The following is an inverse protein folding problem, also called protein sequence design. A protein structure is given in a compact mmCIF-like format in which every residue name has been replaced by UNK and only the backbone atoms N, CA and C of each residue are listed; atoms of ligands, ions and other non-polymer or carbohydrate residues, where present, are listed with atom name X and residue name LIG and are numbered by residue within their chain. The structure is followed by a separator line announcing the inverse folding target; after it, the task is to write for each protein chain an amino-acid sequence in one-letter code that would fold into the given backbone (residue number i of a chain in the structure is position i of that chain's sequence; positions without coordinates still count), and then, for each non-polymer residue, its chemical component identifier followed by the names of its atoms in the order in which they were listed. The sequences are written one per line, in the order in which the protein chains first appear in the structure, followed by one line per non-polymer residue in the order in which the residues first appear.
data_IF_005068981120
#
_entry.id   IF_005068981120
#
_cell.length_a   1.000
_cell.length_b   1.000
_cell.length_c   1.000
_cell.angle_alpha   90.00
_cell.angle_beta   90.00
_cell.angle_gamma   90.00
#
_symmetry.space_group_name_H-M   'P 1'
#
loop_
_entity.id
_entity.type
_entity.pdbx_description
1 polymer ?
#
# COMPACT_ATOMS: atom_id res chain seq x y z
N UNK A 1 14.85 -13.33 -22.44
CA UNK A 1 15.33 -12.00 -22.86
C UNK A 1 13.89 -11.47 -24.10
N UNK A 2 14.55 -12.24 -25.16
CA UNK A 2 13.85 -11.86 -26.07
C UNK A 2 11.61 -11.47 -25.97
N UNK A 3 11.44 -12.95 -25.22
CA UNK A 3 10.09 -12.36 -24.69
C UNK A 3 9.44 -11.63 -23.82
N UNK A 4 10.31 -11.18 -23.04
CA UNK A 4 10.34 -9.97 -22.47
C UNK A 4 10.29 -9.09 -23.24
N UNK A 5 11.34 -8.28 -24.04
CA UNK A 5 11.56 -7.35 -25.28
C UNK A 5 9.54 -7.32 -25.84
N UNK A 6 9.55 -8.73 -26.77
CA UNK A 6 8.12 -8.90 -27.21
C UNK A 6 6.66 -8.52 -26.55
N UNK A 7 7.15 -8.94 -24.92
CA UNK A 7 5.42 -8.42 -24.38
C UNK A 7 5.75 -6.81 -24.14
N UNK A 8 7.17 -6.04 -24.00
CA UNK A 8 7.03 -4.73 -23.60
C UNK A 8 6.75 -3.91 -25.44
N UNK A 9 7.18 -4.74 -26.40
CA UNK A 9 6.27 -4.39 -27.59
C UNK A 9 5.23 -3.83 -28.23
N UNK A 10 4.35 -5.62 -27.11
CA UNK A 10 2.95 -5.68 -27.41
C UNK A 10 2.55 -4.21 -26.52
N UNK A 11 3.19 -3.85 -25.20
CA UNK A 11 2.33 -2.98 -24.81
C UNK A 11 3.13 -1.25 -24.74
N UNK A 12 3.39 -1.14 -26.51
CA UNK A 12 4.01 0.17 -26.72
C UNK A 12 4.85 0.58 -26.24
N UNK A 13 6.01 0.09 -25.80
CA UNK A 13 7.35 0.66 -25.09
C UNK A 13 7.98 1.21 -25.78
N UNK A 14 8.46 2.45 -25.25
CA UNK A 14 9.23 3.47 -26.04
C UNK A 14 10.87 3.13 -26.31
N UNK A 15 11.17 3.23 -27.08
CA UNK A 15 12.91 3.28 -26.88
C UNK A 15 13.59 3.27 -25.86
N UNK A 16 13.59 3.94 -25.08
CA UNK A 16 14.32 3.71 -23.91
C UNK A 16 13.52 3.20 -23.14
N UNK A 17 12.36 2.20 -22.87
CA UNK A 17 12.36 1.16 -22.04
C UNK A 17 12.49 -0.51 -22.79
N UNK A 18 12.97 -0.13 -24.01
CA UNK A 18 13.26 -1.52 -24.86
C UNK A 18 14.79 -1.56 -24.42
N UNK A 19 15.47 -0.66 -24.27
CA UNK A 19 17.23 -0.13 -24.29
C UNK A 19 17.71 -0.50 -22.49
N UNK A 20 16.54 -1.20 -21.65
CA UNK A 20 16.41 -1.65 -20.39
C UNK A 20 17.53 -2.98 -20.19
N UNK A 21 18.73 -2.81 -19.47
CA UNK A 21 19.35 -3.63 -19.05
C UNK A 21 18.76 -4.84 -18.31
N UNK A 22 19.39 -5.93 -19.15
CA UNK A 22 19.51 -7.69 -18.15
C UNK A 22 20.38 -8.20 -17.29
N UNK A 23 19.90 -8.42 -15.96
CA UNK A 23 21.02 -8.91 -15.18
C UNK A 23 20.35 -10.19 -15.08
N UNK A 24 21.31 -11.75 -15.09
CA UNK A 24 20.84 -12.88 -14.71
C UNK A 24 21.50 -12.97 -13.20
N UNK A 25 20.25 -13.00 -12.37
CA UNK A 25 20.76 -13.46 -10.92
C UNK A 25 20.10 -14.76 -9.96
N UNK A 26 21.15 -15.05 -8.98
CA UNK A 26 20.21 -15.92 -7.93
C UNK A 26 20.41 -15.42 -6.75
N UNK A 27 19.54 -15.05 -5.75
CA UNK A 27 19.33 -14.48 -4.11
C UNK A 27 20.03 -15.59 -3.36
N UNK A 28 19.05 -16.77 -3.60
CA UNK A 28 19.59 -17.93 -2.68
C UNK A 28 21.08 -18.45 -2.53
N UNK A 29 21.66 -18.49 -4.41
CA UNK A 29 22.99 -18.68 -4.45
C UNK A 29 23.84 -17.56 -4.22
N UNK A 30 23.12 -16.42 -4.38
CA UNK A 30 24.62 -14.84 -4.15
C UNK A 30 25.13 -14.24 -5.43
N UNK A 31 24.30 -14.36 -6.03
CA UNK A 31 25.31 -13.97 -7.30
C UNK A 31 24.33 -13.35 -8.48
N UNK A 32 25.55 -12.55 -9.00
CA UNK A 32 24.74 -12.11 -10.46
C UNK A 32 25.70 -11.97 -11.72
N UNK A 33 25.21 -11.96 -12.61
CA UNK A 33 25.99 -12.22 -13.56
C UNK A 33 25.28 -10.76 -14.73
N UNK A 34 26.18 -10.36 -15.48
CA UNK A 34 25.81 -9.81 -17.15
C UNK A 34 25.06 -10.43 -18.34
N UNK A 35 25.92 -11.58 -18.37
CA UNK A 35 25.98 -13.09 -19.28
C UNK A 35 25.39 -14.11 -18.60
N UNK A 36 25.04 -15.17 -19.15
CA UNK A 36 24.72 -16.36 -18.65
C UNK A 36 25.95 -16.83 -18.57
N UNK A 37 26.97 -17.11 -19.24
CA UNK A 37 28.28 -17.70 -19.68
C UNK A 37 29.50 -17.02 -17.93
N UNK A 38 29.27 -15.41 -18.00
CA UNK A 38 29.91 -15.24 -17.02
C UNK A 38 30.16 -16.14 -15.44
N UNK A 39 30.97 -16.31 -15.42
CA UNK A 39 31.38 -16.19 -13.54
C UNK A 39 31.00 -15.14 -12.82
N UNK A 40 30.71 -15.80 -11.60
CA UNK A 40 30.64 -14.88 -10.46
C UNK A 40 30.03 -14.92 -9.45
N UNK A 41 30.60 -14.75 -8.53
CA UNK A 41 30.14 -15.42 -7.05
C UNK A 41 29.48 -14.30 -6.20
N UNK A 42 29.07 -13.20 -6.69
CA UNK A 42 28.60 -12.19 -5.38
C UNK A 42 27.59 -11.39 -6.23
N UNK A 43 26.52 -10.52 -5.63
CA UNK A 43 25.73 -9.39 -6.29
C UNK A 43 26.12 -8.24 -7.13
N UNK A 44 27.64 -7.97 -7.08
CA UNK A 44 28.21 -6.86 -7.04
C UNK A 44 27.39 -6.53 -8.72
N UNK A 45 27.62 -7.15 -9.59
CA UNK A 45 27.02 -6.75 -11.00
C UNK A 45 25.27 -6.19 -11.01
N UNK A 46 24.19 -6.28 -10.18
CA UNK A 46 23.34 -6.14 -9.72
C UNK A 46 23.32 -4.71 -9.13
N UNK A 47 24.13 -4.87 -7.60
CA UNK A 47 23.90 -3.48 -7.64
C UNK A 47 24.64 -2.38 -8.05
N UNK A 48 25.97 -2.49 -8.97
CA UNK A 48 26.33 -1.86 -10.22
C UNK A 48 25.33 -1.16 -10.81
N UNK A 49 24.30 -2.27 -11.56
CA UNK A 49 23.43 -1.89 -12.50
C UNK A 49 22.36 -0.77 -11.84
N UNK A 50 21.87 -1.07 -10.80
CA UNK A 50 21.02 -0.33 -10.18
C UNK A 50 21.70 1.24 -10.04
N UNK A 51 22.70 1.42 -9.73
CA UNK A 51 23.35 2.88 -9.28
C UNK A 51 23.47 3.52 -10.35
N UNK A 52 23.82 2.73 -11.63
CA UNK A 52 24.25 3.22 -12.75
C UNK A 52 23.23 3.51 -13.85
N UNK A 53 21.64 2.73 -13.38
CA UNK A 53 20.35 3.14 -14.43
C UNK A 53 19.59 3.63 -13.94
N UNK A 54 19.26 3.44 -12.58
CA UNK A 54 18.01 4.28 -11.49
C UNK A 54 18.84 5.53 -11.00
N UNK A 55 18.09 6.58 -11.91
CA UNK A 55 18.44 7.56 -11.74
C UNK A 55 17.76 8.13 -9.88
N UNK A 56 18.55 8.66 -9.22
CA UNK A 56 18.47 9.29 -7.88
C UNK A 56 17.04 10.14 -7.20
N UNK A 57 16.21 9.82 -6.71
CA UNK A 57 15.26 10.77 -6.18
C UNK A 57 15.47 12.52 -6.86
N UNK A 58 14.46 12.99 -7.73
CA UNK A 58 14.41 14.20 -7.57
C UNK A 58 13.49 15.43 -7.15
N UNK A 59 14.18 16.43 -7.14
CA UNK A 59 13.38 17.13 -6.07
C UNK A 59 13.92 18.11 -4.68
N UNK A 60 13.02 19.20 -4.41
CA UNK A 60 14.17 20.04 -3.61
C UNK A 60 13.95 19.95 -2.13
N UNK A 61 14.48 19.90 -0.84
CA UNK A 61 14.18 19.87 0.49
C UNK A 61 14.00 21.10 0.80
N UNK A 62 14.49 22.13 0.14
CA UNK A 62 14.03 23.37 1.22
C UNK A 62 12.46 24.22 0.08
N UNK A 63 12.24 23.29 -0.52
CA UNK A 63 10.57 23.70 -1.21
C UNK A 63 9.30 22.90 -0.68
N UNK A 64 8.33 23.75 -0.63
CA UNK A 64 7.35 23.58 0.21
C UNK A 64 7.06 21.67 0.18
N UNK A 65 6.84 21.18 1.59
CA UNK A 65 6.59 19.97 1.73
C UNK A 65 5.18 19.58 0.46
N UNK A 66 5.46 18.09 -0.20
CA UNK A 66 4.74 17.11 -0.52
C UNK A 66 5.20 15.88 -0.34
N UNK A 67 4.03 15.13 0.07
CA UNK A 67 3.97 13.93 0.40
C UNK A 67 3.12 13.25 0.01
N UNK A 68 3.18 11.91 -1.30
CA UNK A 68 2.14 11.61 -1.27
C UNK A 68 2.21 9.96 -0.60
N UNK A 69 0.86 9.29 -0.28
CA UNK A 69 0.50 8.58 0.48
C UNK A 69 0.10 7.61 -0.04
N UNK A 70 1.40 6.22 -0.48
CA UNK A 70 0.60 5.44 -1.64
C UNK A 70 0.18 4.11 -1.01
N UNK A 71 0.41 3.80 0.57
CA UNK A 71 0.14 2.62 1.23
C UNK A 71 -0.34 2.77 2.41
N UNK A 72 -1.46 2.02 2.86
CA UNK A 72 -1.86 2.17 4.21
C UNK A 72 -1.64 1.13 5.15
N UNK A 73 -1.10 0.84 6.17
CA UNK A 73 -0.29 0.23 7.46
C UNK A 73 -1.80 0.37 8.33
N UNK A 74 -2.00 -0.50 9.26
CA UNK A 74 -2.39 0.06 10.24
C UNK A 74 -1.83 -1.54 11.99
N UNK A 75 -2.21 -0.17 13.01
CA UNK A 75 -1.77 -0.95 13.88
C UNK A 75 -2.43 -0.48 15.02
N UNK A 76 -2.52 -1.55 16.13
CA UNK A 76 -4.17 -1.23 16.99
C UNK A 76 -3.75 0.04 18.04
N UNK A 77 -2.58 0.36 18.26
CA UNK A 77 -1.73 1.17 19.23
C UNK A 77 -1.92 2.33 18.80
N UNK A 78 -1.71 2.36 17.53
CA UNK A 78 -1.24 3.80 16.69
C UNK A 78 -2.53 3.70 15.76
N UNK A 79 -3.15 3.19 15.61
CA UNK A 79 -4.26 3.05 14.43
C UNK A 79 -3.70 3.62 12.92
N UNK A 80 -4.01 3.84 12.31
CA UNK A 80 -3.68 4.47 10.97
C UNK A 80 -2.66 4.71 10.46
N UNK A 81 -1.18 4.13 9.48
CA UNK A 81 -0.33 4.75 9.32
C UNK A 81 -0.04 4.54 7.87
N UNK A 82 -0.40 6.07 7.53
CA UNK A 82 0.47 6.08 6.25
C UNK A 82 1.75 6.11 5.33
N UNK A 83 2.04 5.38 4.71
CA UNK A 83 3.34 5.27 4.09
C UNK A 83 3.39 6.14 2.69
N UNK A 84 4.11 6.72 2.08
CA UNK A 84 4.62 7.72 1.79
C UNK A 84 6.32 7.92 0.97
N UNK A 85 6.43 8.65 -0.24
CA UNK A 85 7.62 9.14 -0.43
C UNK A 85 7.78 10.81 -0.12
N UNK A 86 8.75 11.27 0.18
CA UNK A 86 8.40 13.15 0.28
C UNK A 86 9.18 13.06 -1.05
N UNK A 87 7.76 13.90 -1.90
CA UNK A 87 8.85 14.57 -3.36
C UNK A 87 9.14 15.65 -3.28
N UNK A 88 8.53 16.30 -1.92
CA UNK A 88 9.50 17.50 -1.86
C UNK A 88 9.38 18.29 -0.66
N UNK A 89 10.36 19.02 -0.05
CA UNK A 89 10.73 19.74 1.16
C UNK A 89 10.53 18.27 2.50
N UNK A 90 10.32 19.08 3.43
CA UNK A 90 10.87 18.48 4.70
C UNK A 90 9.66 18.00 5.79
N UNK A 91 9.85 16.31 6.55
CA UNK A 91 8.34 16.61 7.85
C UNK A 91 9.25 16.39 8.91
N UNK A 92 8.34 16.87 9.97
CA UNK A 92 9.12 16.86 11.07
C UNK A 92 7.50 16.26 12.41
N UNK A 93 8.52 15.54 13.47
CA UNK A 93 7.51 15.00 14.09
C UNK A 93 6.67 16.49 14.91
N UNK A 94 5.36 16.25 15.13
CA UNK A 94 4.75 17.25 15.85
C UNK A 94 4.30 18.32 14.59
N UNK A 95 4.41 18.43 13.78
CA UNK A 95 4.26 19.82 12.52
C UNK A 95 2.75 19.62 11.96
N UNK A 96 2.45 20.51 11.94
CA UNK A 96 0.59 20.45 11.75
C UNK A 96 1.08 21.00 9.56
N UNK A 97 0.32 19.91 9.27
CA UNK A 97 0.15 19.76 7.80
C UNK A 97 -1.16 19.93 6.85
N UNK A 98 -1.58 20.01 5.94
CA UNK A 98 -2.42 20.23 5.19
C UNK A 98 -2.90 18.72 4.64
N UNK A 99 -4.00 18.21 5.24
CA UNK A 99 -4.10 16.98 4.04
C UNK A 99 -5.00 17.29 2.89
N UNK A 100 -4.53 16.82 1.51
CA UNK A 100 -5.48 17.31 0.59
C UNK A 100 -5.03 16.03 -0.48
N UNK A 101 -6.58 15.72 -1.33
CA UNK A 101 -6.49 15.12 -2.28
C UNK A 101 -6.81 15.87 -3.97
N UNK A 102 -5.66 14.91 -4.52
CA UNK A 102 -6.03 15.73 -6.19
C UNK A 102 -7.33 15.24 -6.72
N UNK A 103 -7.96 14.28 -6.68
CA UNK A 103 -9.33 13.85 -6.95
C UNK A 103 -10.28 14.54 -5.94
N UNK A 104 -10.52 15.09 -5.08
CA UNK A 104 -11.75 15.37 -4.26
C UNK A 104 -11.27 16.92 -3.64
N UNK A 105 -11.36 18.13 -4.28
CA UNK A 105 -10.86 19.52 -4.01
C UNK A 105 -11.64 19.96 -1.95
N UNK A 106 -12.72 18.78 -2.11
CA UNK A 106 -13.28 19.45 -0.61
C UNK A 106 -12.41 18.70 0.47
N UNK A 107 -11.22 17.57 0.48
CA UNK A 107 -10.51 17.32 0.94
C UNK A 107 -9.54 17.98 1.56
N UNK A 108 -9.88 18.91 2.80
CA UNK A 108 -8.75 20.50 3.12
C UNK A 108 -9.03 20.19 4.68
N UNK A 109 -8.13 19.05 5.36
CA UNK A 109 -8.19 19.14 6.78
C UNK A 109 -6.34 19.52 7.31
N UNK A 110 -6.63 20.26 8.33
CA UNK A 110 -5.38 20.56 8.87
C UNK A 110 -4.83 18.95 9.84
N UNK A 111 -3.19 18.35 9.99
CA UNK A 111 -3.65 17.18 10.69
C UNK A 111 -2.04 17.75 11.37
N UNK A 112 -2.29 16.64 12.57
CA UNK A 112 -0.54 16.87 13.41
C UNK A 112 0.06 15.61 12.81
N UNK A 113 1.37 15.36 12.43
CA UNK A 113 1.96 14.17 12.68
C UNK A 113 2.48 13.89 13.60
N UNK A 114 1.85 12.97 14.43
CA UNK A 114 2.10 12.38 16.12
C UNK A 114 3.49 11.54 16.13
N UNK A 115 3.77 11.01 15.13
CA UNK A 115 4.87 9.92 14.97
C UNK A 115 5.72 10.05 13.51
N UNK A 116 6.53 9.67 13.41
CA UNK A 116 7.19 9.71 11.55
C UNK A 116 8.39 8.29 11.97
N UNK A 117 8.64 7.72 10.61
CA UNK A 117 9.13 6.62 10.46
C UNK A 117 10.09 6.50 9.13
N UNK A 118 11.67 6.21 9.67
CA UNK A 118 11.77 5.87 8.19
C UNK A 118 12.34 4.11 7.99
N UNK A 119 12.52 3.96 7.38
CA UNK A 119 12.58 2.54 6.92
C UNK A 119 14.24 2.31 6.62
N UNK A 120 14.86 1.11 7.93
CA UNK A 120 15.62 0.54 7.40
C UNK A 120 16.21 -0.95 7.47
N UNK A 121 15.90 -1.10 6.29
CA UNK A 121 15.73 -2.59 5.97
C UNK A 121 14.34 -2.89 5.92
N UNK A 122 14.28 -3.94 6.85
CA UNK A 122 12.64 -4.39 7.10
C UNK A 122 12.03 -3.25 8.44
N UNK A 123 13.05 -2.90 9.22
CA UNK A 123 12.28 -2.47 10.18
C UNK A 123 12.06 -0.99 10.26
N UNK A 124 11.31 -0.56 10.58
CA UNK A 124 10.27 1.15 10.87
C UNK A 124 11.32 2.04 11.98
N UNK A 125 12.50 3.05 11.29
CA UNK A 125 13.00 3.40 12.88
C UNK A 125 12.41 4.85 13.39
N UNK A 126 12.41 5.37 14.43
CA UNK A 126 11.58 6.43 14.61
C UNK A 126 12.56 7.78 14.58
N UNK A 127 11.81 8.62 13.67
CA UNK A 127 12.82 9.60 12.95
C UNK A 127 12.15 11.05 13.23
N UNK A 128 12.87 11.88 13.94
CA UNK A 128 12.57 13.06 14.48
C UNK A 128 11.40 14.27 12.82
N UNK A 129 13.03 13.85 11.94
CA UNK A 129 12.97 14.49 10.81
C UNK A 129 13.05 13.58 9.61
N UNK A 130 12.54 14.02 8.58
CA UNK A 130 12.42 13.63 7.02
C UNK A 130 12.47 14.17 5.99
N UNK A 131 13.47 13.98 4.80
CA UNK A 131 13.89 14.57 4.01
C UNK A 131 13.06 14.21 2.73
N UNK A 132 12.69 14.80 1.58
CA UNK A 132 12.84 15.12 -0.15
C UNK A 132 13.96 13.41 -0.38
N UNK A 133 12.77 12.75 -0.71
CA UNK A 133 13.31 11.10 -1.56
C UNK A 133 13.26 10.28 -0.58
N UNK A 134 13.04 10.52 1.01
CA UNK A 134 12.71 9.32 1.74
C UNK A 134 11.65 9.04 1.82
N UNK A 135 11.36 7.40 1.61
CA UNK A 135 9.95 6.37 2.06
C UNK A 135 9.74 7.14 3.43
N UNK A 136 8.54 7.48 4.04
CA UNK A 136 8.83 7.51 5.27
C UNK A 136 7.21 6.87 5.57
N UNK A 137 6.77 6.15 7.28
CA UNK A 137 5.60 6.29 7.40
C UNK A 137 5.07 7.28 8.62
N UNK A 138 3.67 7.87 8.95
CA UNK A 138 3.23 8.82 9.80
C UNK A 138 2.40 8.22 10.12
N UNK A 139 1.80 8.56 11.01
CA UNK A 139 0.39 8.46 12.24
C UNK A 139 0.03 9.63 12.77
N UNK A 140 -1.26 9.41 13.46
CA UNK A 140 -1.79 10.63 13.55
C UNK A 140 -2.54 11.31 13.68
N UNK A 141 -2.93 10.45 11.85
CA UNK A 141 -4.31 11.08 10.99
C UNK A 141 -5.03 9.78 10.35
N UNK A 142 -6.37 10.25 11.34
CA UNK A 142 -7.77 9.20 11.29
C UNK A 142 -7.95 9.01 10.30
N UNK A 143 -8.35 9.69 9.35
CA UNK A 143 -9.27 10.01 7.63
C UNK A 143 -8.05 10.01 6.89
N UNK A 144 -7.28 9.15 6.79
CA UNK A 144 -6.00 8.83 5.73
C UNK A 144 -6.20 7.81 4.90
N UNK A 145 -6.25 8.35 3.63
CA UNK A 145 -6.32 7.41 2.69
C UNK A 145 -5.24 7.31 1.65
N UNK A 146 -5.34 5.96 0.75
CA UNK A 146 -4.13 6.05 -0.63
C UNK A 146 -4.75 7.40 -1.35
N UNK A 147 -3.72 8.40 -2.13
CA UNK A 147 -3.94 9.26 -2.83
C UNK A 147 -4.05 10.64 -1.79
N UNK A 148 -3.98 10.49 -0.42
CA UNK A 148 -4.18 11.92 0.06
C UNK A 148 -2.49 12.17 -0.12
N UNK A 149 -2.09 13.59 0.18
CA UNK A 149 -0.92 14.39 0.09
C UNK A 149 -0.63 15.16 1.51
N UNK A 150 -0.07 14.92 2.08
CA UNK A 150 0.56 16.21 2.96
C UNK A 150 1.55 17.15 2.54
N UNK A 151 0.84 18.13 2.75
CA UNK A 151 1.17 19.41 1.96
C UNK A 151 1.16 20.64 3.02
N UNK A 152 2.36 21.85 2.78
CA UNK A 152 2.30 23.10 3.51
C UNK A 152 0.76 23.71 3.60
N UNK A 153 0.45 23.73 5.17
CA UNK A 153 -0.74 24.57 5.39
C UNK A 153 -0.60 25.98 4.87
N UNK A 154 -0.12 27.00 4.05
CA UNK A 154 0.12 27.58 3.45
C UNK A 154 0.09 27.60 1.66
N UNK A 155 1.01 25.86 1.65
CA UNK A 155 0.75 25.83 0.11
C UNK A 155 0.42 24.80 -0.21
N UNK A 156 -1.08 24.81 -0.45
CA UNK A 156 -1.39 23.07 -0.46
C UNK A 156 -0.81 22.74 -2.16
N UNK A 157 -0.77 21.63 -2.23
CA UNK A 157 -0.45 21.18 -3.60
C UNK A 157 -0.43 19.77 -3.51
N UNK A 158 -1.27 19.19 -4.16
CA UNK A 158 -1.96 18.10 -3.95
C UNK A 158 -1.05 17.31 -5.33
N UNK A 159 -0.64 16.29 -5.21
CA UNK A 159 0.35 15.55 -5.73
C UNK A 159 -0.90 14.53 -7.01
N UNK A 160 -0.83 14.54 -8.37
CA UNK A 160 -1.51 13.56 -9.01
C UNK A 160 -0.97 12.53 -9.34
N UNK A 161 -1.99 11.00 -8.65
CA UNK A 161 -2.05 10.01 -8.64
C UNK A 161 -3.37 8.97 -9.46
N UNK A 162 -3.21 8.10 -9.05
CA UNK A 162 -3.94 6.98 -10.24
C UNK A 162 -4.88 6.28 -9.63
N UNK A 163 -6.21 7.04 -9.69
CA UNK A 163 -7.42 6.33 -8.72
C UNK A 163 -7.25 4.84 -8.73
N UNK A 164 -7.68 4.04 -7.35
CA UNK A 164 -7.67 2.88 -6.91
C UNK A 164 -9.14 2.62 -7.51
N UNK A 165 -9.63 1.41 -8.69
CA UNK A 165 -10.44 0.67 -9.46
C UNK A 165 -11.05 0.81 -8.03
N UNK A 166 -12.87 1.20 -8.33
CA UNK A 166 -14.25 0.53 -7.06
C UNK A 166 -13.85 -1.27 -7.79
N UNK A 167 -14.43 -1.69 -6.33
CA UNK A 167 -15.04 -3.02 -6.18
C UNK A 167 -15.71 -3.22 -7.84
N UNK A 168 -15.38 -4.57 -8.59
CA UNK A 168 -16.15 -5.18 -9.57
C UNK A 168 -17.25 -6.26 -9.21
N UNK A 169 -16.81 -6.74 -7.78
CA UNK A 169 -17.99 -7.96 -7.41
C UNK A 169 -18.30 -7.85 -5.97
N UNK A 170 -19.64 -8.53 -5.88
CA UNK A 170 -19.85 -8.02 -4.80
C UNK A 170 -20.56 -9.98 -4.47
N UNK A 171 -20.62 -9.39 -2.64
CA UNK A 171 -20.90 -10.83 -2.23
C UNK A 171 -22.08 -10.59 -0.86
N UNK A 172 -22.62 -11.58 -0.37
CA UNK A 172 -23.09 -11.65 0.84
C UNK A 172 -22.52 -12.75 1.55
N UNK A 173 -21.71 -12.16 3.21
CA UNK A 173 -21.39 -12.76 4.17
C UNK A 173 -22.30 -12.64 5.15
N UNK A 174 -23.00 -13.73 5.63
CA UNK A 174 -24.15 -14.13 6.28
C UNK A 174 -23.45 -14.90 7.66
N UNK A 175 -24.16 -14.84 8.83
CA UNK A 175 -24.16 -15.60 9.78
C UNK A 175 -24.93 -17.13 9.16
N UNK A 176 -23.40 -18.15 9.12
CA UNK A 176 -24.23 -19.76 9.22
C UNK A 176 -25.56 -20.18 10.35
N UNK A 177 -27.04 -19.97 9.69
CA UNK A 177 -27.94 -20.47 10.76
C UNK A 177 -28.46 -21.44 10.23
N UNK A 178 -27.79 -22.53 9.90
CA UNK A 178 -27.70 -23.80 9.60
C UNK A 178 -27.54 -24.91 11.54
N UNK A 179 -28.60 -25.98 11.02
CA UNK A 179 -28.26 -26.49 12.26
C UNK A 179 -27.01 -27.49 12.94
N UNK A 180 -26.04 -27.08 11.90
CA UNK A 180 -25.13 -27.54 11.93
C UNK A 180 -23.90 -26.07 12.30
N UNK A 181 -24.31 -25.27 12.75
CA UNK A 181 -23.57 -24.27 12.77
C UNK A 181 -22.38 -24.30 13.84
N UNK A 182 -21.76 -23.37 14.31
CA UNK A 182 -20.28 -23.84 15.15
C UNK A 182 -19.42 -25.25 15.42
N UNK A 183 -19.37 -25.87 14.28
CA UNK A 183 -19.07 -26.88 13.98
C UNK A 183 -17.53 -26.72 13.09
N UNK A 184 -17.51 -26.08 12.53
CA UNK A 184 -16.41 -25.67 11.98
C UNK A 184 -15.47 -24.36 12.35
N UNK A 185 -16.12 -23.48 12.89
CA UNK A 185 -15.92 -22.36 13.84
C UNK A 185 -15.91 -21.68 15.11
N UNK A 186 -15.20 -21.22 15.88
CA UNK A 186 -15.23 -20.33 16.88
C UNK A 186 -16.20 -19.07 16.89
N UNK A 187 -15.79 -18.51 16.00
CA UNK A 187 -16.54 -17.11 15.49
C UNK A 187 -18.00 -17.40 14.38
N UNK A 188 -18.89 -17.32 15.68
CA UNK A 188 -20.16 -17.99 14.42
C UNK A 188 -21.50 -15.97 14.89
N UNK A 189 -21.06 -15.60 15.67
CA UNK A 189 -21.85 -14.47 15.59
C UNK A 189 -21.75 -13.22 14.84
N UNK A 190 -22.93 -12.30 14.52
CA UNK A 190 -22.86 -11.46 13.18
C UNK A 190 -22.37 -10.42 14.15
N UNK A 191 -21.83 -10.09 15.37
CA UNK A 191 -20.55 -9.56 15.93
C UNK A 191 -19.55 -9.48 15.35
N UNK A 192 -19.47 -10.82 15.54
CA UNK A 192 -17.34 -11.32 15.27
C UNK A 192 -17.63 -11.64 13.92
N UNK A 193 -18.69 -11.45 12.93
CA UNK A 193 -18.00 -11.40 11.79
C UNK A 193 -18.32 -10.01 11.10
N UNK A 194 -18.89 -9.34 11.66
CA UNK A 194 -18.78 -7.45 11.60
C UNK A 194 -17.35 -7.06 11.93
N UNK A 195 -16.88 -7.44 13.43
CA UNK A 195 -15.80 -6.73 13.44
C UNK A 195 -14.76 -7.05 12.80
N UNK A 196 -14.69 -8.29 12.28
CA UNK A 196 -13.63 -8.83 11.33
C UNK A 196 -13.36 -8.29 10.04
N UNK A 197 -14.90 -7.85 9.49
CA UNK A 197 -14.63 -7.12 8.02
C UNK A 197 -14.55 -5.71 8.25
N UNK A 198 -14.74 -5.39 9.03
CA UNK A 198 -14.52 -3.87 9.21
C UNK A 198 -12.89 -3.59 9.93
N UNK A 199 -12.65 -4.49 9.98
CA UNK A 199 -11.18 -4.52 10.78
C UNK A 199 -10.57 -4.60 9.39
N UNK A 200 -10.87 -5.08 8.12
CA UNK A 200 -10.18 -5.96 7.22
C UNK A 200 -9.98 -4.21 6.49
N UNK A 201 -11.04 -3.39 6.36
CA UNK A 201 -11.44 -2.21 5.76
C UNK A 201 -9.85 -1.02 6.33
N UNK A 202 -9.36 -1.19 7.24
CA UNK A 202 -7.99 -0.85 7.79
C UNK A 202 -7.13 -1.02 6.90
N UNK A 203 -6.86 -2.39 6.43
CA UNK A 203 -5.52 -2.47 5.47
C UNK A 203 -5.70 -2.74 4.02
N UNK A 204 -6.89 -3.17 3.75
CA UNK A 204 -7.39 -3.85 2.56
C UNK A 204 -8.60 -2.10 1.64
N UNK A 205 -7.72 -1.55 1.31
CA UNK A 205 -8.75 0.04 0.64
C UNK A 205 -9.29 -0.55 -0.54
N UNK A 206 -9.29 -1.67 -1.44
CA UNK A 206 -9.80 -2.03 -2.03
C UNK A 206 -11.06 -2.74 -1.92
N UNK A 207 -11.31 -2.97 -0.52
CA UNK A 207 -12.81 -3.73 -0.11
C UNK A 207 -13.78 -3.13 0.26
N UNK A 208 -14.91 -3.04 -0.12
CA UNK A 208 -16.16 -2.13 0.15
C UNK A 208 -16.78 -3.25 1.20
N UNK A 209 -17.27 -3.14 2.55
CA UNK A 209 -18.14 -3.68 3.35
C UNK A 209 -19.25 -2.52 3.81
N UNK A 210 -20.82 -2.73 3.75
CA UNK A 210 -21.72 -2.71 3.61
C UNK A 210 -22.63 -3.21 4.65
N UNK A 211 -23.13 -2.45 5.59
CA UNK A 211 -24.46 -3.17 6.39
C UNK A 211 -25.62 -3.52 5.36
N UNK A 212 -26.62 -4.48 5.52
CA UNK A 212 -27.63 -4.95 4.68
C UNK A 212 -29.02 -4.66 6.11
N UNK A 213 -30.14 -4.53 5.03
CA UNK A 213 -31.21 -4.64 5.78
C UNK A 213 -31.25 -5.40 6.99
N UNK A 214 -30.95 -6.91 6.58
CA UNK A 214 -30.28 -7.89 7.68
C UNK A 214 -29.18 -7.89 8.18
N UNK A 215 -29.46 -7.46 9.95
CA UNK A 215 -28.07 -7.39 10.98
C UNK A 215 -27.14 -9.18 10.83
N UNK A 216 -27.97 -9.66 10.13
CA UNK A 216 -26.76 -10.92 9.53
C UNK A 216 -26.09 -11.17 8.66
N UNK A 217 -26.60 -10.09 7.80
CA UNK A 217 -25.89 -10.09 6.43
C UNK A 217 -25.22 -8.60 5.90
N UNK A 218 -23.73 -9.19 5.57
CA UNK A 218 -23.25 -8.13 5.13
C UNK A 218 -23.02 -8.50 3.59
N UNK A 219 -22.87 -7.21 3.03
CA UNK A 219 -22.46 -7.14 1.44
C UNK A 219 -20.90 -6.42 1.87
N UNK A 220 -20.05 -7.51 1.23
CA UNK A 220 -18.68 -7.65 0.69
C UNK A 220 -18.60 -7.39 -0.79
N UNK A 221 -17.93 -6.47 -0.95
CA UNK A 221 -17.29 -5.84 -2.55
C UNK A 221 -16.18 -5.72 -2.45
N UNK A 222 -15.02 -6.64 -3.57
CA UNK A 222 -13.92 -6.95 -4.33
C UNK A 222 -13.44 -6.44 -5.00
N UNK A 223 -12.28 -6.51 -5.49
CA UNK A 223 -12.05 -6.36 -7.18
C UNK A 223 -12.15 -7.13 -8.16
N UNK A 224 -11.91 -8.88 -7.37
CA UNK A 224 -12.59 -9.83 -8.19
C UNK A 224 -12.94 -10.98 -7.02
N UNK A 225 -13.17 -12.26 -8.40
CA UNK A 225 -13.89 -13.44 -6.93
C UNK A 225 -12.48 -14.06 -6.39
N UNK A 226 -10.83 -14.05 -7.31
CA UNK A 226 -9.85 -14.70 -6.49
C UNK A 226 -9.81 -13.57 -4.65
N UNK A 227 -9.72 -12.19 -5.25
CA UNK A 227 -9.82 -11.16 -3.73
C UNK A 227 -10.66 -12.02 -2.87
N UNK A 228 -12.11 -11.80 -2.86
CA UNK A 228 -12.75 -12.14 -1.72
C UNK A 228 -12.70 -13.59 -1.60
N UNK A 229 -11.95 -14.68 -2.23
CA UNK A 229 -11.65 -16.16 -1.91
C UNK A 229 -10.72 -15.98 -0.98
N UNK A 230 -9.73 -15.23 -1.08
CA UNK A 230 -8.46 -15.17 -0.18
C UNK A 230 -9.02 -14.31 1.06
N UNK A 231 -9.90 -13.80 0.91
CA UNK A 231 -10.53 -13.36 2.33
C UNK A 231 -11.23 -14.40 3.37
N UNK A 232 -11.90 -14.79 2.27
CA UNK A 232 -12.76 -16.00 2.95
C UNK A 232 -11.90 -17.14 3.74
N UNK A 233 -11.12 -17.12 2.79
CA UNK A 233 -10.30 -18.43 3.21
C UNK A 233 -8.98 -17.94 4.35
N UNK A 234 -8.65 -17.06 4.65
CA UNK A 234 -7.98 -16.29 5.71
C UNK A 234 -8.93 -16.03 6.96
N UNK A 235 -10.22 -15.54 7.26
CA UNK A 235 -11.07 -15.59 8.05
C UNK A 235 -11.69 -17.09 8.33
N UNK A 236 -11.57 -18.24 7.54
CA UNK A 236 -11.83 -19.57 7.94
C UNK A 236 -10.76 -19.58 8.85
N UNK A 237 -9.73 -19.83 8.01
CA UNK A 237 -8.35 -20.08 9.06
C UNK A 237 -7.74 -19.29 10.28
N UNK A 238 -8.30 -18.61 10.77
CA UNK A 238 -8.84 -17.59 11.76
C UNK A 238 -9.55 -18.20 13.01
N UNK A 239 -10.75 -19.12 12.18
CA UNK A 239 -11.74 -19.62 12.86
C UNK A 239 -13.41 -19.09 12.53
N UNK A 240 -13.64 -18.10 11.93
CA UNK A 240 -14.37 -17.67 11.60
C UNK A 240 -15.20 -18.76 10.61
N UNK A 241 -16.72 -19.18 11.09
CA UNK A 241 -17.70 -19.38 10.04
C UNK A 241 -18.77 -18.78 9.94
N UNK A 242 -19.54 -18.90 8.35
CA UNK A 242 -19.78 -17.93 7.75
C UNK A 242 -20.56 -18.27 6.98
N UNK A 243 -21.66 -18.12 6.01
CA UNK A 243 -22.58 -18.51 5.18
C UNK A 243 -21.93 -17.80 3.61
#
# INVERSE_FOLDING_TARGET
VDEVLELLLDLDANDKQLECPFIFASAREGFAKYKLEDESDNMIPLFETIINHIPAPEGDAEAPLQLLISTIDYNEYVGRIGVGKIDNGTIKVNQEVLLVNHHDESKHQRVKVTKLYEFNGLNKVEVNEAKMGSIVAVSGITDLHIGDTLCNVDSPAPIPFQKISEPTIAMNFMVNDSPLAGQEGKFVTSRHLRDRLFRELNTDVSLRVEETDDMNCFKVSGRGELHLSVLIENMRREGYEFA
#
